data_IF_182802655940
#
_entry.id   IF_182802655940
#
_cell.length_a   1.000
_cell.length_b   1.000
_cell.length_c   1.000
_cell.angle_alpha   90.00
_cell.angle_beta   90.00
_cell.angle_gamma   90.00
#
_symmetry.space_group_name_H-M   'P 1'
#
loop_
_entity.id
_entity.type
_entity.pdbx_description
1 polymer ?
#
# COMPACT_ATOMS: atom_id res chain seq x y z
N UNK A 1 -29.54 7.21 1.79
CA UNK A 1 -28.74 6.05 2.39
C UNK A 1 -27.75 6.65 3.37
N UNK A 2 -28.31 6.96 3.95
CA UNK A 2 -27.04 7.88 5.81
C UNK A 2 -26.88 7.09 6.66
N UNK A 3 -27.67 5.38 6.40
CA UNK A 3 -27.56 4.81 7.71
C UNK A 3 -26.48 3.44 7.31
N UNK A 4 -25.72 3.48 6.19
CA UNK A 4 -24.78 2.78 6.26
C UNK A 4 -23.49 2.65 6.95
N UNK A 5 -23.22 3.60 7.47
CA UNK A 5 -22.53 4.14 8.65
C UNK A 5 -22.74 2.81 10.31
N UNK A 6 -24.10 2.77 9.94
CA UNK A 6 -24.72 1.61 11.02
C UNK A 6 -24.38 0.34 10.57
N UNK A 7 -24.28 -0.71 9.88
CA UNK A 7 -23.75 -1.81 9.39
C UNK A 7 -22.58 -2.13 8.94
N UNK A 8 -21.55 -0.81 8.91
CA UNK A 8 -20.55 -0.79 8.54
C UNK A 8 -19.42 -0.47 10.03
N UNK A 9 -19.32 -1.53 11.19
CA UNK A 9 -18.52 -1.47 12.30
C UNK A 9 -17.02 -0.29 11.59
N UNK A 10 -17.17 1.10 12.22
CA UNK A 10 -16.32 1.99 11.84
C UNK A 10 -15.28 1.95 12.45
N UNK A 11 -14.52 0.88 13.10
CA UNK A 11 -13.50 0.30 14.13
C UNK A 11 -12.69 -0.24 12.79
N UNK A 12 -13.74 -1.32 12.72
CA UNK A 12 -13.25 -2.14 11.35
C UNK A 12 -13.00 -1.65 10.04
N UNK A 13 -13.51 -1.29 9.88
CA UNK A 13 -13.47 0.00 8.53
C UNK A 13 -12.11 0.32 8.22
N UNK A 14 -12.32 1.11 9.31
CA UNK A 14 -11.00 1.91 9.17
C UNK A 14 -10.02 1.27 9.02
N UNK A 15 -9.54 0.14 10.52
CA UNK A 15 -8.58 -0.87 10.01
C UNK A 15 -8.18 -1.12 9.00
N UNK A 16 -9.28 -1.99 8.03
CA UNK A 16 -8.99 -2.55 6.83
C UNK A 16 -8.86 -1.52 5.56
N UNK A 17 -9.14 -0.70 6.09
CA UNK A 17 -8.55 0.90 4.86
C UNK A 17 -7.44 1.02 4.97
N UNK A 18 -6.78 1.00 6.23
CA UNK A 18 -5.62 1.68 6.60
C UNK A 18 -4.53 0.38 6.05
N UNK A 19 -5.06 -0.94 6.54
CA UNK A 19 -3.94 -1.80 6.44
C UNK A 19 -3.88 -2.46 5.16
N UNK A 20 -4.71 -2.14 3.58
CA UNK A 20 -5.33 -2.07 2.45
C UNK A 20 -4.42 -1.15 2.27
N UNK A 21 -4.48 -0.37 2.59
CA UNK A 21 -3.17 0.73 1.90
C UNK A 21 -1.89 0.48 1.89
N UNK A 22 -1.67 0.08 3.43
CA UNK A 22 -0.26 -0.42 3.62
C UNK A 22 0.20 -1.48 2.96
N UNK A 23 -0.80 -2.05 2.22
CA UNK A 23 -0.17 -3.86 1.85
C UNK A 23 -0.15 -2.96 0.60
N UNK A 24 -1.36 -2.13 -0.20
CA UNK A 24 -0.55 -1.70 -1.78
C UNK A 24 0.49 -0.94 -1.51
N UNK A 25 0.83 0.03 -0.73
CA UNK A 25 2.18 0.67 -0.61
C UNK A 25 3.57 -0.36 -0.47
N UNK A 26 3.03 -1.43 0.18
CA UNK A 26 4.51 -1.50 0.73
C UNK A 26 4.63 -2.87 -0.69
N UNK A 27 3.59 -3.74 -1.37
CA UNK A 27 3.86 -4.05 -2.76
C UNK A 27 3.75 -3.18 -4.15
N UNK A 28 3.46 -1.71 -4.17
CA UNK A 28 4.21 -1.36 -5.10
C UNK A 28 5.71 -0.57 -4.73
N UNK A 29 6.34 -0.79 -3.82
CA UNK A 29 8.11 -0.55 -3.01
C UNK A 29 8.24 -1.86 -3.77
N UNK A 30 8.09 -3.14 -3.27
CA UNK A 30 8.39 -4.21 -3.57
C UNK A 30 8.50 -4.52 -5.36
N UNK A 31 7.14 -4.09 -5.80
CA UNK A 31 7.57 -4.53 -7.40
C UNK A 31 8.97 -3.64 -7.77
N UNK A 32 8.65 -2.03 -7.67
CA UNK A 32 9.66 -1.03 -7.87
C UNK A 32 10.94 -1.54 -7.86
N UNK A 33 11.15 -2.21 -6.46
CA UNK A 33 12.50 -2.80 -6.20
C UNK A 33 13.18 -3.69 -6.66
N UNK A 34 12.15 -4.44 -7.18
CA UNK A 34 12.35 -5.78 -8.12
C UNK A 34 12.82 -5.62 -9.95
N UNK A 35 12.67 -4.20 -10.10
CA UNK A 35 13.11 -3.73 -11.16
C UNK A 35 14.27 -3.10 -11.65
N UNK A 36 15.19 -3.12 -12.73
CA UNK A 36 16.51 -3.17 -12.82
C UNK A 36 16.93 -1.30 -12.53
N UNK A 37 15.90 -0.64 -13.53
CA UNK A 37 15.65 0.47 -13.71
C UNK A 37 15.39 1.47 -12.41
N UNK A 38 14.31 0.98 -11.27
CA UNK A 38 13.79 1.47 -10.28
C UNK A 38 14.31 0.80 -8.99
N UNK A 39 15.08 -0.26 -8.99
CA UNK A 39 15.55 -0.46 -7.49
C UNK A 39 16.99 0.01 -7.10
N UNK A 40 16.26 1.12 -5.82
CA UNK A 40 17.36 1.92 -5.32
C UNK A 40 18.07 1.55 -4.17
N UNK A 41 17.93 0.33 -4.14
CA UNK A 41 18.81 -0.70 -3.32
C UNK A 41 19.95 -1.18 -4.24
N UNK A 42 20.02 -1.33 -5.48
CA UNK A 42 20.65 -1.89 -5.93
C UNK A 42 21.76 -0.67 -6.37
N UNK A 43 21.60 0.44 -6.18
CA UNK A 43 22.59 1.63 -6.47
C UNK A 43 22.75 1.59 -8.29
N UNK A 44 22.55 2.67 -8.85
CA UNK A 44 23.64 3.67 -9.76
C UNK A 44 24.37 2.92 -10.85
N UNK A 45 24.53 1.42 -11.50
CA UNK A 45 25.40 0.65 -11.97
C UNK A 45 26.51 1.77 -13.15
N UNK A 46 25.61 3.05 -13.15
CA UNK A 46 26.49 3.60 -14.23
C UNK A 46 27.28 5.61 -13.32
N UNK A 47 27.41 5.38 -12.22
CA UNK A 47 27.21 6.40 -11.60
C UNK A 47 28.77 5.96 -10.98
#
# INVERSE_FOLDING_TARGET
>A
MWRMWKILDYRRTVVLAHVGMAVLALLIHFILLSTESFNWLEGNPYG
#
